data_IF_317047607777
#
_entry.id   IF_317047607777
#
_cell.length_a   1.000
_cell.length_b   1.000
_cell.length_c   1.000
_cell.angle_alpha   90.00
_cell.angle_beta   90.00
_cell.angle_gamma   90.00
#
_symmetry.space_group_name_H-M   'P 1'
#
loop_
_entity.id
_entity.type
_entity.pdbx_description
1 polymer ?
#
# COMPACT_ATOMS: atom_id res chain seq x y z
N UNK A 1 -5.16 -5.94 -38.43
CA UNK A 1 -4.38 -6.08 -36.76
C UNK A 1 -4.73 -5.95 -35.82
N UNK A 2 -5.25 -4.47 -35.92
CA UNK A 2 -5.83 -3.67 -34.83
C UNK A 2 -7.22 -4.47 -33.86
N UNK A 3 -7.63 -5.39 -35.09
CA UNK A 3 -9.11 -6.37 -34.11
C UNK A 3 -8.33 -7.36 -33.60
N UNK A 4 -7.22 -7.98 -33.82
CA UNK A 4 -6.72 -8.85 -33.26
C UNK A 4 -6.33 -8.62 -31.93
N UNK A 5 -5.44 -7.65 -32.25
CA UNK A 5 -4.85 -6.95 -30.79
C UNK A 5 -5.78 -6.64 -29.03
N UNK A 6 -7.02 -6.10 -29.79
CA UNK A 6 -8.18 -5.64 -29.47
C UNK A 6 -8.91 -7.41 -28.45
N UNK A 7 -8.90 -8.10 -29.41
CA UNK A 7 -9.96 -9.19 -28.83
C UNK A 7 -8.50 -10.27 -27.97
N UNK A 8 -7.16 -9.91 -28.13
CA UNK A 8 -6.37 -10.37 -27.17
C UNK A 8 -6.41 -9.62 -25.72
N UNK A 9 -6.36 -8.59 -26.03
CA UNK A 9 -6.42 -7.44 -25.13
C UNK A 9 -7.91 -8.33 -23.61
N UNK A 10 -8.79 -7.98 -24.65
CA UNK A 10 -10.28 -8.52 -24.05
C UNK A 10 -9.92 -9.43 -22.91
N UNK A 11 -9.87 -10.84 -23.73
CA UNK A 11 -9.87 -12.24 -23.09
C UNK A 11 -8.58 -12.20 -22.26
N UNK A 12 -7.74 -11.52 -22.06
CA UNK A 12 -6.58 -11.02 -21.31
C UNK A 12 -6.97 -10.53 -19.80
N UNK A 13 -7.99 -9.52 -20.14
CA UNK A 13 -8.26 -8.86 -18.67
C UNK A 13 -9.65 -9.57 -18.23
N UNK A 14 -10.02 -10.23 -18.69
CA UNK A 14 -11.65 -11.17 -18.52
C UNK A 14 -10.79 -12.16 -17.78
N UNK A 15 -9.36 -13.05 -18.12
CA UNK A 15 -8.99 -13.93 -16.95
C UNK A 15 -7.97 -13.62 -15.62
N UNK A 16 -7.64 -12.41 -15.74
CA UNK A 16 -6.55 -11.44 -14.69
C UNK A 16 -7.77 -11.57 -13.94
N UNK A 17 -9.48 -10.80 -14.35
CA UNK A 17 -10.41 -10.63 -13.26
C UNK A 17 -10.97 -11.28 -12.71
N UNK A 18 -10.87 -12.97 -13.16
CA UNK A 18 -11.26 -13.85 -12.57
C UNK A 18 -10.35 -14.80 -11.99
N UNK A 19 -9.00 -14.87 -12.00
CA UNK A 19 -8.19 -15.13 -10.61
C UNK A 19 -8.04 -14.27 -9.63
N UNK A 20 -8.39 -12.93 -9.83
CA UNK A 20 -8.25 -12.02 -9.06
C UNK A 20 -9.86 -12.55 -8.09
N UNK A 21 -10.51 -12.18 -8.72
CA UNK A 21 -12.10 -12.83 -8.42
C UNK A 21 -11.92 -14.38 -7.48
N UNK A 22 -11.59 -15.20 -7.98
CA UNK A 22 -11.86 -16.86 -7.39
C UNK A 22 -10.48 -16.30 -6.18
N UNK A 23 -10.17 -15.73 -5.60
CA UNK A 23 -9.04 -15.24 -4.66
C UNK A 23 -9.36 -14.69 -3.46
N UNK A 24 -10.60 -13.15 -4.14
CA UNK A 24 -11.16 -12.82 -3.30
C UNK A 24 -12.50 -13.71 -2.64
N UNK A 25 -12.66 -14.64 -3.39
CA UNK A 25 -14.45 -14.75 -3.12
C UNK A 25 -13.94 -16.65 -3.30
N UNK A 26 -12.79 -16.88 -2.79
CA UNK A 26 -13.33 -18.47 -2.45
C UNK A 26 -12.99 -18.72 -1.06
N UNK A 27 -13.63 -19.74 -0.89
CA UNK A 27 -13.56 -20.53 0.24
C UNK A 27 -12.26 -21.04 0.88
N UNK A 28 -11.50 -20.92 1.77
CA UNK A 28 -11.65 -20.49 3.40
C UNK A 28 -10.88 -18.86 2.99
N UNK A 29 -10.63 -18.26 1.76
CA UNK A 29 -9.89 -17.11 2.16
C UNK A 29 -10.26 -16.18 1.93
N UNK A 30 -11.63 -16.09 1.41
CA UNK A 30 -12.44 -14.65 1.57
C UNK A 30 -12.81 -14.43 3.15
N UNK A 31 -12.98 -15.65 3.89
CA UNK A 31 -12.90 -15.31 5.28
C UNK A 31 -11.60 -14.31 5.82
N UNK A 32 -10.65 -14.54 5.27
CA UNK A 32 -9.09 -13.99 5.85
C UNK A 32 -9.38 -12.61 4.94
N UNK A 33 -9.68 -12.19 3.89
CA UNK A 33 -9.28 -11.02 2.75
C UNK A 33 -10.42 -10.02 3.16
N UNK A 34 -12.12 -10.79 3.41
CA UNK A 34 -13.16 -9.39 3.81
C UNK A 34 -13.08 -8.59 5.18
N UNK A 35 -12.03 -8.79 6.06
CA UNK A 35 -11.80 -8.06 6.70
C UNK A 35 -11.12 -6.70 5.91
N UNK A 36 -9.97 -6.86 5.38
CA UNK A 36 -9.36 -5.88 4.72
C UNK A 36 -10.20 -4.54 3.92
N UNK A 37 -11.26 -5.10 2.81
CA UNK A 37 -11.62 -3.80 2.53
C UNK A 37 -12.67 -3.02 3.59
N UNK A 38 -13.03 -4.13 4.30
CA UNK A 38 -14.27 -3.96 6.01
C UNK A 38 -13.31 -2.52 6.84
N UNK A 39 -11.86 -2.92 6.95
CA UNK A 39 -10.93 -2.31 8.00
C UNK A 39 -10.69 -0.60 7.03
N UNK A 40 -10.63 -0.63 5.76
CA UNK A 40 -10.22 0.39 4.90
C UNK A 40 -11.65 1.16 5.06
N UNK A 41 -12.68 0.96 4.97
CA UNK A 41 -13.84 1.35 5.04
C UNK A 41 -13.85 2.00 6.03
N UNK A 42 -14.33 1.35 7.05
CA UNK A 42 -14.23 2.14 8.88
C UNK A 42 -13.02 3.07 8.76
N UNK A 43 -11.94 2.56 8.20
CA UNK A 43 -11.04 3.84 8.47
C UNK A 43 -11.40 4.77 7.83
N UNK A 44 -11.58 5.16 6.36
CA UNK A 44 -12.08 6.18 5.99
C UNK A 44 -13.16 6.65 6.53
N UNK A 45 -14.12 6.15 6.92
CA UNK A 45 -15.53 6.76 7.78
C UNK A 45 -14.87 7.37 8.63
N UNK A 46 -13.83 6.19 9.58
CA UNK A 46 -13.57 7.58 10.70
C UNK A 46 -12.52 8.30 10.12
N UNK A 47 -11.98 8.42 9.90
CA UNK A 47 -10.91 9.69 9.32
C UNK A 47 -12.26 10.75 8.74
N UNK A 48 -13.00 10.75 7.97
CA UNK A 48 -14.32 11.54 7.94
C UNK A 48 -14.63 12.05 8.60
N UNK A 49 -15.17 11.26 9.82
CA UNK A 49 -15.76 11.79 10.85
C UNK A 49 -14.87 12.97 11.72
N UNK A 50 -14.21 12.40 12.14
CA UNK A 50 -12.57 12.95 13.15
C UNK A 50 -12.17 14.24 12.18
N UNK A 51 -12.00 14.27 10.53
CA UNK A 51 -11.79 15.59 9.82
C UNK A 51 -12.86 17.04 10.33
N UNK A 52 -14.42 16.36 10.57
CA UNK A 52 -15.32 17.21 10.13
C UNK A 52 -15.23 17.80 11.74
N UNK A 53 -14.26 17.13 12.51
CA UNK A 53 -14.66 18.20 14.04
C UNK A 53 -13.35 19.10 14.39
N UNK A 54 -12.86 19.00 13.05
CA UNK A 54 -12.03 19.82 12.78
C UNK A 54 -12.15 21.14 12.74
N UNK A 55 -11.46 22.91 13.31
CA UNK A 55 -10.53 22.65 14.39
C UNK A 55 -11.33 22.51 15.66
N UNK A 56 -10.41 21.47 16.61
CA UNK A 56 -10.56 21.36 17.64
C UNK A 56 -9.72 22.18 18.37
N UNK A 57 -10.07 22.04 19.55
CA UNK A 57 -9.92 23.34 20.55
C UNK A 57 -8.68 22.52 21.39
N UNK A 58 -8.29 21.57 21.27
CA UNK A 58 -7.35 20.29 22.18
C UNK A 58 -6.17 20.09 20.64
N UNK A 59 -5.14 20.10 20.38
CA UNK A 59 -4.23 19.81 19.87
C UNK A 59 -3.93 18.28 19.64
N UNK A 60 -4.44 17.73 20.50
CA UNK A 60 -4.21 16.16 20.95
C UNK A 60 -4.19 14.99 20.00
N UNK A 61 -5.50 15.10 19.10
CA UNK A 61 -6.27 14.46 18.28
C UNK A 61 -5.72 14.82 16.49
N UNK A 62 -4.72 16.05 16.52
CA UNK A 62 -4.44 16.01 14.93
C UNK A 62 -3.74 15.33 14.17
N UNK A 63 -3.04 14.30 15.07
CA UNK A 63 -2.31 13.19 14.38
C UNK A 63 -3.09 11.86 13.98
N UNK A 64 -3.96 11.83 13.92
CA UNK A 64 -4.82 10.15 14.21
C UNK A 64 -5.62 10.36 12.55
N UNK A 65 -6.03 11.26 12.01
CA UNK A 65 -6.27 11.05 10.51
C UNK A 65 -4.76 10.77 9.49
N UNK A 66 -3.46 11.26 10.07
CA UNK A 66 -2.06 11.08 9.65
C UNK A 66 -2.12 9.24 9.64
N UNK A 67 -2.15 8.61 10.97
CA UNK A 67 -2.01 7.25 10.89
C UNK A 67 -3.40 6.28 10.45
N UNK A 68 -4.41 6.97 10.16
CA UNK A 68 -5.54 6.58 9.75
C UNK A 68 -5.36 6.70 7.92
N UNK A 69 -4.96 7.73 6.98
CA UNK A 69 -4.63 7.62 5.72
C UNK A 69 -3.12 6.67 5.64
N UNK A 70 -2.56 6.30 6.74
CA UNK A 70 -1.20 5.56 6.79
C UNK A 70 -1.67 4.23 6.70
N UNK A 71 -2.44 4.00 7.68
CA UNK A 71 -3.14 2.15 7.63
C UNK A 71 -3.93 2.03 6.16
N UNK A 72 -4.39 3.15 5.54
CA UNK A 72 -5.59 2.68 4.64
C UNK A 72 -4.28 2.52 3.49
N UNK A 73 -3.73 3.01 3.23
CA UNK A 73 -2.22 2.95 2.28
C UNK A 73 -1.54 1.65 2.44
N UNK A 74 -1.25 1.43 3.16
CA UNK A 74 -0.62 -0.14 3.77
C UNK A 74 -1.53 -1.41 2.98
N UNK A 75 -2.84 -1.20 4.08
CA UNK A 75 -3.44 -2.14 4.02
C UNK A 75 -3.79 -2.31 2.23
N UNK A 76 -4.51 -1.26 1.86
CA UNK A 76 -4.45 -1.22 -0.10
C UNK A 76 -3.29 -1.68 -0.60
N UNK A 77 -2.05 -1.54 -0.20
CA UNK A 77 -0.56 -2.00 -1.04
C UNK A 77 -0.18 -3.59 -0.35
N UNK A 78 -1.52 -4.10 0.76
CA UNK A 78 -1.02 -5.16 0.94
C UNK A 78 -2.03 -6.13 0.29
N UNK A 79 -3.07 -5.61 0.59
CA UNK A 79 -4.39 -6.14 -0.86
C UNK A 79 -4.01 -6.29 -2.05
N UNK A 80 -3.30 -4.98 -2.93
CA UNK A 80 -2.84 -5.12 -4.07
C UNK A 80 -1.76 -6.55 -4.19
N UNK A 81 -0.84 -6.33 -3.62
CA UNK A 81 0.25 -7.49 -3.85
C UNK A 81 -0.31 -8.74 -3.51
N UNK A 82 -1.25 -9.02 -2.30
CA UNK A 82 -1.92 -10.25 -2.38
C UNK A 82 -2.38 -10.68 -3.90
N UNK A 83 -3.06 -9.56 -4.00
CA UNK A 83 -4.26 -10.35 -5.37
C UNK A 83 -2.92 -10.50 -6.21
N UNK A 84 -1.90 -9.94 -6.52
CA UNK A 84 -0.95 -10.65 -7.68
C UNK A 84 -0.26 -11.32 -7.12
N UNK A 85 -0.10 -12.25 -6.10
CA UNK A 85 0.92 -12.91 -5.43
C UNK A 85 0.64 -14.55 -6.28
N UNK A 86 1.37 -15.17 -7.09
CA UNK A 86 2.76 -15.21 -6.92
C UNK A 86 3.08 -14.57 -8.33
N UNK A 87 2.37 -14.18 -9.03
CA UNK A 87 2.46 -13.43 -10.72
C UNK A 87 3.26 -11.62 -10.43
N UNK A 88 4.08 -11.30 -11.07
CA UNK A 88 4.18 -9.82 -11.22
C UNK A 88 3.80 -9.29 -12.07
N UNK A 89 3.93 -10.03 -13.65
CA UNK A 89 2.21 -9.75 -14.36
C UNK A 89 1.60 -11.26 -14.58
N UNK A 90 -0.01 -10.44 -13.86
CA UNK A 90 -1.00 -11.25 -14.05
C UNK A 90 -0.93 -12.03 -15.48
N UNK A 91 -0.74 -13.42 -15.27
CA UNK A 91 -1.10 -14.42 -16.60
C UNK A 91 -0.15 -14.38 -17.39
N UNK A 92 1.22 -13.95 -17.19
CA UNK A 92 2.50 -14.44 -18.09
C UNK A 92 3.72 -14.41 -17.23
N UNK A 93 3.87 -14.07 -16.42
CA UNK A 93 5.05 -14.81 -15.56
C UNK A 93 4.88 -14.46 -13.93
N UNK A 94 5.26 -15.21 -13.61
CA UNK A 94 5.50 -15.10 -11.71
C UNK A 94 6.45 -14.57 -11.51
N UNK A 95 6.83 -14.46 -9.78
CA UNK A 95 7.63 -13.30 -9.45
C UNK A 95 9.21 -14.48 -9.29
N UNK A 96 9.16 -15.79 -9.06
CA UNK A 96 10.73 -16.21 -9.84
C UNK A 96 10.99 -16.56 -11.05
N UNK A 97 10.01 -16.58 -12.40
CA UNK A 97 10.38 -16.55 -13.31
C UNK A 97 11.12 -15.12 -14.03
N UNK A 98 10.66 -14.15 -12.86
CA UNK A 98 10.91 -12.67 -13.35
C UNK A 98 12.20 -12.27 -12.39
N UNK A 99 12.79 -12.70 -11.44
CA UNK A 99 13.93 -12.72 -10.83
C UNK A 99 14.84 -12.60 -11.08
N UNK A 100 16.10 -11.65 -11.08
CA UNK A 100 17.32 -12.15 -11.47
C UNK A 100 18.33 -12.97 -11.35
N UNK A 101 19.62 -13.23 -11.43
CA UNK A 101 20.03 -14.46 -11.00
C UNK A 101 20.51 -14.31 -9.78
N UNK A 102 20.37 -15.30 -9.01
CA UNK A 102 20.28 -15.44 -7.13
C UNK A 102 22.08 -14.36 -6.94
N UNK A 103 23.12 -14.47 -8.24
CA UNK A 103 24.51 -13.56 -7.47
C UNK A 103 23.83 -12.08 -7.78
N UNK A 104 22.86 -11.88 -8.39
CA UNK A 104 22.66 -10.16 -8.61
C UNK A 104 21.36 -10.26 -7.47
N UNK A 105 20.72 -11.06 -6.77
CA UNK A 105 19.88 -10.64 -6.18
C UNK A 105 20.37 -10.83 -4.64
N UNK A 106 21.68 -11.37 -4.26
CA UNK A 106 22.08 -11.03 -3.24
C UNK A 106 23.19 -10.10 -2.85
N UNK A 107 23.60 -9.52 -4.30
CA UNK A 107 24.24 -8.22 -4.46
C UNK A 107 23.37 -7.08 -3.59
N UNK A 108 22.41 -6.69 -4.41
CA UNK A 108 21.02 -6.06 -4.22
C UNK A 108 20.57 -6.15 -3.19
N UNK A 109 20.42 -7.12 -2.04
CA UNK A 109 20.18 -7.49 -1.21
C UNK A 109 21.25 -6.78 -0.09
N UNK A 110 22.72 -6.97 -0.12
CA UNK A 110 23.62 -6.37 0.55
C UNK A 110 23.52 -4.76 0.37
N UNK A 111 22.91 -4.04 -0.43
CA UNK A 111 23.06 -2.75 -0.87
C UNK A 111 21.38 -2.70 0.10
N UNK A 112 20.54 -3.16 0.02
CA UNK A 112 19.31 -3.04 1.01
C UNK A 112 19.85 -2.95 2.34
N UNK A 113 20.27 -4.12 2.25
CA UNK A 113 20.73 -4.48 4.30
C UNK A 113 21.24 -3.42 4.79
N UNK A 114 22.32 -2.54 4.04
CA UNK A 114 23.00 -1.36 4.04
C UNK A 114 22.38 -0.04 3.81
N UNK A 115 21.47 0.44 3.36
CA UNK A 115 21.02 1.10 2.92
C UNK A 115 19.91 1.66 3.70
N UNK A 116 19.11 0.22 3.68
CA UNK A 116 18.06 0.78 4.58
C UNK A 116 17.88 1.49 5.44
N UNK A 117 18.91 0.78 6.87
CA UNK A 117 19.03 1.67 8.52
C UNK A 117 19.20 2.34 8.45
N UNK A 118 20.20 3.28 7.25
CA UNK A 118 21.14 4.37 7.11
C UNK A 118 19.72 5.46 6.78
N UNK A 119 18.72 4.97 5.88
CA UNK A 119 17.33 5.88 5.50
C UNK A 119 16.25 6.28 6.88
N UNK A 120 16.43 4.84 7.28
CA UNK A 120 15.31 5.01 8.52
C UNK A 120 16.00 5.55 9.67
N UNK A 121 17.13 5.68 9.98
CA UNK A 121 17.97 6.08 10.81
C UNK A 121 17.97 7.58 10.67
N UNK A 122 18.01 8.38 9.42
CA UNK A 122 18.07 9.45 9.11
C UNK A 122 16.46 10.42 8.99
N UNK A 123 15.64 8.96 8.70
CA UNK A 123 14.53 10.06 8.76
C UNK A 123 13.87 9.72 10.28
N UNK A 124 14.02 9.02 10.79
CA UNK A 124 13.59 9.26 12.60
C UNK A 124 14.37 10.07 13.26
N UNK A 125 15.81 10.70 12.98
CA UNK A 125 16.59 12.08 13.46
C UNK A 125 16.02 13.08 12.95
N UNK A 126 15.72 13.05 11.68
CA UNK A 126 14.82 14.23 11.06
C UNK A 126 13.42 14.73 11.63
N UNK A 127 12.24 13.37 12.03
CA UNK A 127 11.25 13.66 12.48
C UNK A 127 11.41 14.00 13.81
N UNK A 128 12.78 13.48 14.60
CA UNK A 128 12.76 13.94 15.86
C UNK A 128 13.27 15.56 15.70
N UNK A 129 14.02 15.81 15.24
CA UNK A 129 14.34 17.06 15.20
C UNK A 129 12.73 17.83 14.72
N UNK A 130 12.59 17.93 13.98
CA UNK A 130 11.87 18.62 12.90
C UNK A 130 9.95 18.23 14.17
N UNK A 131 10.20 17.49 14.81
CA UNK A 131 9.04 17.55 15.60
C UNK A 131 8.88 18.54 16.53
N UNK A 132 7.11 19.31 15.99
CA UNK A 132 7.35 20.30 16.32
C UNK A 132 5.95 21.03 16.09
N UNK A 133 4.95 21.75 15.98
CA UNK A 133 4.06 22.62 15.44
C UNK A 133 4.57 23.89 15.14
N UNK A 134 4.09 24.08 13.98
CA UNK A 134 4.05 25.12 13.18
C UNK A 134 3.91 26.78 14.49
N UNK A 135 3.96 27.18 15.16
CA UNK A 135 3.42 28.25 15.56
C UNK A 135 3.39 29.52 15.23
N UNK A 136 2.17 30.14 15.09
CA UNK A 136 1.70 31.12 14.51
C UNK A 136 2.89 32.26 14.95
N UNK A 137 3.37 32.78 13.37
CA UNK A 137 4.28 33.80 13.66
C UNK A 137 3.53 34.95 13.73
N UNK A 138 3.09 35.60 15.23
CA UNK A 138 2.55 36.81 15.35
C UNK A 138 3.32 37.75 14.87
N UNK A 139 3.41 38.65 13.89
CA UNK A 139 4.25 39.70 13.57
C UNK A 139 3.01 41.01 14.22
N UNK A 140 3.79 41.36 15.26
CA UNK A 140 3.58 42.66 16.56
C UNK A 140 4.64 43.86 14.94
#
# INVERSE_FOLDING_TARGET
>A
DSRVSRGLGDVYKRQVNQQVALRWFSFPEILLLAPVPLIVLATIFLVDRYLRQVPMVNDLGVRWPFFGVTVIFALSFLGLAYSFFPEVVPGLMTAQEAASSPATLIIVGYGVMIVMPVILLYTFVVYRIFKGKATELSYK
#
